data_IF_994296367253
#
_entry.id   IF_994296367253
#
_cell.length_a   1.000
_cell.length_b   1.000
_cell.length_c   1.000
_cell.angle_alpha   90.00
_cell.angle_beta   90.00
_cell.angle_gamma   90.00
#
_symmetry.space_group_name_H-M   'P 1'
#
loop_
_entity.id
_entity.type
_entity.pdbx_description
1 polymer ?
#
# COMPACT_ATOMS: atom_id res chain seq x y z
N UNK A 1 -0.80 19.23 -10.59
CA UNK A 1 0.64 19.02 -10.65
C UNK A 1 0.50 17.21 -10.72
N UNK A 2 1.40 16.29 -11.78
CA UNK A 2 0.85 14.81 -11.72
C UNK A 2 1.21 14.08 -10.77
N UNK A 3 1.06 13.24 -10.56
CA UNK A 3 0.67 11.96 -9.54
C UNK A 3 2.60 11.68 -9.65
N UNK A 4 3.16 11.66 -10.44
CA UNK A 4 4.72 11.11 -10.69
C UNK A 4 5.67 12.63 -9.88
N UNK A 5 5.13 13.88 -10.19
CA UNK A 5 5.52 15.01 -9.64
C UNK A 5 5.51 14.81 -8.36
N UNK A 6 4.14 14.68 -7.56
CA UNK A 6 3.77 14.40 -6.16
C UNK A 6 4.54 13.45 -5.61
N UNK A 7 5.05 12.42 -5.83
CA UNK A 7 5.81 11.53 -5.39
C UNK A 7 7.15 12.70 -5.02
N UNK A 8 7.53 13.29 -5.90
CA UNK A 8 8.70 14.09 -5.96
C UNK A 8 9.20 15.08 -4.63
N UNK A 9 7.38 15.84 -4.46
CA UNK A 9 7.01 16.94 -4.04
C UNK A 9 7.39 16.67 -2.53
N UNK A 10 6.82 14.98 -2.58
CA UNK A 10 6.59 14.44 -0.73
C UNK A 10 7.83 14.03 -0.50
N UNK A 11 8.78 13.89 -1.35
CA UNK A 11 10.02 13.15 -1.44
C UNK A 11 9.97 11.92 -1.04
N UNK A 12 9.03 11.25 -1.89
CA UNK A 12 8.93 9.53 -1.97
C UNK A 12 9.37 9.14 -2.93
N UNK A 13 10.24 8.22 -2.45
CA UNK A 13 10.72 7.64 -3.24
C UNK A 13 10.53 5.53 -3.83
N UNK A 14 9.30 5.24 -4.55
CA UNK A 14 8.84 4.10 -4.84
C UNK A 14 9.86 3.51 -4.28
N UNK A 15 10.16 1.90 -3.93
CA UNK A 15 10.97 0.62 -3.95
C UNK A 15 10.84 0.15 -5.28
N UNK A 16 11.63 -1.08 -4.92
CA UNK A 16 11.76 -1.83 -6.46
C UNK A 16 10.53 -2.56 -6.16
N UNK A 17 9.64 -2.96 -6.70
CA UNK A 17 8.65 -3.73 -6.66
C UNK A 17 9.06 -5.30 -6.32
N UNK A 18 8.10 -5.66 -5.28
CA UNK A 18 8.46 -6.91 -4.67
C UNK A 18 8.18 -8.34 -5.60
N UNK A 19 8.82 -9.54 -5.08
CA UNK A 19 8.63 -10.45 -6.61
C UNK A 19 7.54 -11.20 -5.33
N UNK A 20 6.55 -12.03 -6.21
CA UNK A 20 5.79 -12.99 -5.58
C UNK A 20 6.76 -14.10 -5.12
N UNK A 21 6.04 -14.61 -3.77
CA UNK A 21 7.04 -15.64 -2.67
C UNK A 21 6.27 -16.50 -3.42
N UNK A 22 5.53 -17.40 -4.20
CA UNK A 22 4.89 -18.24 -4.69
C UNK A 22 4.38 -18.37 -6.04
N UNK A 23 3.58 -19.33 -6.62
CA UNK A 23 2.95 -18.93 -8.10
C UNK A 23 2.23 -18.53 -7.99
N UNK A 24 2.30 -16.90 -8.27
CA UNK A 24 1.09 -16.05 -8.61
C UNK A 24 1.85 -15.26 -9.41
N UNK A 25 1.05 -14.26 -9.99
CA UNK A 25 1.69 -13.01 -10.36
C UNK A 25 1.30 -11.34 -9.38
N UNK A 26 2.24 -10.64 -9.63
CA UNK A 26 1.96 -9.29 -8.60
C UNK A 26 0.47 -8.98 -9.29
N UNK A 27 0.18 -8.62 -10.50
CA UNK A 27 -1.02 -7.32 -10.49
C UNK A 27 -1.55 -8.65 -12.02
N UNK A 28 -3.29 -8.31 -12.19
CA UNK A 28 -3.79 -8.51 -13.24
C UNK A 28 -4.06 -7.51 -13.72
N UNK A 29 -4.24 -7.47 -15.50
CA UNK A 29 -5.19 -6.12 -15.63
C UNK A 29 -6.61 -6.96 -16.28
N UNK A 30 -7.40 -6.59 -16.14
CA UNK A 30 -8.73 -7.05 -16.43
C UNK A 30 -9.38 -5.15 -17.21
N UNK A 31 -9.58 -5.29 -18.30
CA UNK A 31 -9.87 -3.85 -19.06
C UNK A 31 -9.15 -2.82 -18.40
N UNK A 32 -9.97 -1.76 -17.79
CA UNK A 32 -9.55 -0.41 -17.17
C UNK A 32 -9.26 -0.73 -15.38
N UNK A 33 -8.80 -1.92 -15.01
CA UNK A 33 -8.77 -2.39 -13.91
C UNK A 33 -7.53 -2.89 -13.56
N UNK A 34 -6.92 -2.85 -12.14
CA UNK A 34 -5.61 -3.80 -12.01
C UNK A 34 -6.25 -3.90 -11.11
N UNK A 35 -6.00 -5.48 -10.76
CA UNK A 35 -5.98 -6.33 -9.46
C UNK A 35 -4.89 -6.77 -9.27
N UNK A 36 -4.40 -6.15 -7.87
CA UNK A 36 -3.23 -6.57 -7.37
C UNK A 36 -2.99 -8.23 -6.29
N UNK A 37 -1.73 -8.47 -6.33
CA UNK A 37 -1.94 -9.79 -5.17
C UNK A 37 -1.50 -8.78 -4.15
N UNK A 38 -1.63 -9.47 -2.71
CA UNK A 38 -1.33 -9.09 -1.27
C UNK A 38 -0.04 -8.65 -1.35
N UNK A 39 0.21 -7.44 -0.44
CA UNK A 39 1.71 -7.07 -0.49
C UNK A 39 1.59 -7.41 0.36
N UNK A 40 3.25 -7.25 1.22
CA UNK A 40 3.71 -6.92 3.00
C UNK A 40 4.27 -6.03 3.00
N UNK A 41 4.42 -5.44 4.53
CA UNK A 41 5.66 -4.59 4.72
C UNK A 41 6.74 -4.95 4.62
N UNK A 42 7.16 -5.13 3.70
CA UNK A 42 8.79 -5.03 3.55
C UNK A 42 9.48 -4.27 2.88
N UNK A 43 11.16 -4.16 2.66
CA UNK A 43 12.16 -3.26 2.11
C UNK A 43 12.90 -4.07 2.16
N UNK A 44 13.43 -4.59 0.87
CA UNK A 44 14.52 -4.82 0.74
C UNK A 44 14.71 -6.55 0.50
N UNK A 45 13.23 -6.87 0.63
CA UNK A 45 13.21 -8.49 0.62
C UNK A 45 12.64 -8.76 1.97
N UNK A 46 12.88 -7.86 3.03
CA UNK A 46 12.57 -8.56 4.38
C UNK A 46 11.38 -7.00 5.11
N UNK A 47 10.78 -8.27 5.56
CA UNK A 47 9.61 -7.78 6.67
C UNK A 47 10.69 -6.57 7.69
N UNK A 48 9.83 -5.54 7.78
CA UNK A 48 10.44 -4.39 8.25
C UNK A 48 9.39 -4.61 10.01
N UNK A 49 8.49 -5.03 9.99
CA UNK A 49 7.58 -5.28 11.03
C UNK A 49 7.29 -6.85 11.52
N UNK A 50 7.26 -7.52 12.52
CA UNK A 50 6.95 -8.60 12.49
C UNK A 50 6.24 -8.57 13.71
N UNK A 51 4.93 -8.99 14.07
CA UNK A 51 3.69 -9.47 15.39
C UNK A 51 2.25 -9.09 15.54
N UNK A 52 1.82 -8.92 16.21
CA UNK A 52 0.48 -8.71 16.47
C UNK A 52 0.25 -7.39 16.97
N UNK A 53 -0.84 -6.31 16.38
CA UNK A 53 -1.59 -5.18 17.12
C UNK A 53 -1.52 -5.14 18.13
N UNK A 54 -1.53 -4.76 18.98
CA UNK A 54 -1.95 -4.73 20.76
C UNK A 54 -1.35 -5.72 21.27
N UNK A 55 -0.18 -6.47 20.67
CA UNK A 55 0.80 -7.42 21.46
C UNK A 55 2.46 -7.07 21.10
N UNK A 56 2.39 -5.69 21.62
CA UNK A 56 4.06 -5.42 22.05
C UNK A 56 4.44 -4.59 20.25
N UNK A 57 3.68 -4.50 19.52
CA UNK A 57 3.04 -3.50 18.61
C UNK A 57 2.47 -2.06 18.38
N UNK A 58 2.55 -1.07 18.58
CA UNK A 58 1.99 -0.11 18.27
C UNK A 58 0.95 0.57 17.23
N UNK A 59 -0.07 1.11 17.28
CA UNK A 59 -0.69 1.85 16.50
C UNK A 59 0.19 2.52 15.18
N UNK A 60 1.08 3.26 15.87
CA UNK A 60 1.87 4.04 15.08
C UNK A 60 3.04 3.11 13.91
N UNK A 61 3.42 2.15 14.74
CA UNK A 61 4.38 0.91 14.08
C UNK A 61 3.27 0.41 13.20
N UNK A 62 2.29 0.18 13.19
CA UNK A 62 1.05 -0.82 12.47
C UNK A 62 1.10 0.48 11.06
N UNK A 63 0.53 1.44 11.34
CA UNK A 63 0.31 2.74 10.23
C UNK A 63 1.93 2.69 9.20
N UNK A 64 2.77 2.63 9.92
CA UNK A 64 4.32 3.19 9.29
C UNK A 64 4.23 1.26 8.50
N UNK A 65 3.58 -0.06 9.00
CA UNK A 65 3.94 -0.73 8.37
C UNK A 65 3.02 -1.00 6.97
N UNK A 66 2.05 -0.59 7.66
CA UNK A 66 0.62 -0.15 6.49
C UNK A 66 1.31 0.75 5.28
N UNK A 67 1.68 1.97 5.73
CA UNK A 67 2.34 3.09 4.44
C UNK A 67 3.21 2.10 3.79
N UNK A 68 4.04 0.90 4.07
CA UNK A 68 5.30 0.84 3.26
C UNK A 68 4.82 -0.38 2.31
N UNK A 69 3.67 -1.05 2.94
CA UNK A 69 2.59 -2.23 1.92
C UNK A 69 2.19 -1.19 0.78
N UNK A 70 1.41 0.05 0.97
CA UNK A 70 1.42 0.42 0.20
C UNK A 70 2.27 1.11 -1.01
N UNK A 71 3.21 1.60 -0.66
CA UNK A 71 4.61 1.81 -1.24
C UNK A 71 4.86 0.74 -2.33
N UNK A 72 4.76 -0.05 -1.54
CA UNK A 72 4.99 -1.62 -2.68
C UNK A 72 4.14 -2.02 -3.51
N UNK A 73 2.71 -1.86 -3.12
CA UNK A 73 1.63 -1.92 -4.66
C UNK A 73 1.69 -0.69 -5.17
N UNK A 74 2.37 0.47 -5.27
CA UNK A 74 2.07 1.25 -5.74
C UNK A 74 4.04 1.16 -7.14
N UNK A 75 4.40 0.66 -6.25
CA UNK A 75 5.83 0.06 -7.12
C UNK A 75 4.93 -0.87 -8.01
N UNK A 76 4.66 -1.85 -7.44
CA UNK A 76 3.76 -2.82 -8.68
C UNK A 76 2.63 -1.82 -9.76
N UNK A 77 2.40 -1.28 -9.56
CA UNK A 77 1.42 -0.51 -10.48
C UNK A 77 2.73 0.49 -11.56
N UNK A 78 3.57 0.89 -11.00
CA UNK A 78 3.88 1.67 -12.04
C UNK A 78 4.48 0.78 -12.86
N UNK A 79 5.60 -0.53 -12.17
CA UNK A 79 5.90 -1.08 -13.44
C UNK A 79 5.64 -2.24 -14.06
N UNK A 80 3.48 -1.35 -13.74
CA UNK A 80 2.77 -2.25 -14.90
C UNK A 80 2.44 -1.51 -15.73
N UNK A 81 2.18 -0.24 -15.51
CA UNK A 81 1.56 1.37 -16.33
C UNK A 81 2.44 1.87 -16.82
N UNK A 82 4.00 1.67 -15.94
CA UNK A 82 5.21 2.89 -16.50
C UNK A 82 4.89 4.13 -15.67
N UNK A 83 4.06 5.21 -15.85
CA UNK A 83 3.95 5.82 -14.60
C UNK A 83 2.97 6.02 -13.49
N UNK A 84 2.64 6.42 -12.39
CA UNK A 84 1.62 6.70 -12.04
C UNK A 84 0.59 7.21 -12.21
N UNK A 85 0.69 8.49 -13.25
CA UNK A 85 0.51 9.47 -13.79
C UNK A 85 -1.15 9.09 -15.17
N UNK A 86 -0.65 7.67 -15.55
CA UNK A 86 -1.69 6.78 -15.96
C UNK A 86 -2.84 6.05 -15.13
N UNK A 87 -2.59 6.14 -13.62
CA UNK A 87 -3.68 6.11 -12.92
C UNK A 87 -5.04 7.17 -12.64
N UNK A 88 -6.04 6.60 -12.80
CA UNK A 88 -6.95 7.40 -12.80
C UNK A 88 -7.92 7.67 -11.71
N UNK A 89 -8.01 6.54 -10.76
CA UNK A 89 -8.45 6.72 -9.19
C UNK A 89 -7.95 5.21 -8.65
N UNK A 90 -7.77 5.47 -7.32
CA UNK A 90 -7.67 4.10 -6.72
C UNK A 90 -8.83 3.95 -6.14
N UNK A 91 -9.66 2.69 -6.80
CA UNK A 91 -11.11 2.09 -6.36
C UNK A 91 -11.26 1.16 -5.04
N UNK A 92 -10.65 0.53 -4.15
CA UNK A 92 -10.87 -0.09 -3.64
C UNK A 92 -9.37 -0.76 -2.70
N UNK A 93 -9.54 -0.86 -0.94
CA UNK A 93 -8.24 -1.20 -0.72
C UNK A 93 -8.91 -2.68 0.42
N UNK A 94 -8.10 -3.13 0.66
CA UNK A 94 -8.22 -4.25 1.89
C UNK A 94 -6.91 -4.56 2.20
N UNK A 95 -7.09 -4.41 3.45
CA UNK A 95 -6.57 -4.51 4.94
C UNK A 95 -6.59 -5.42 5.48
N UNK A 96 -5.35 -6.55 5.94
CA UNK A 96 -5.40 -7.63 6.73
C UNK A 96 -4.62 -7.14 7.66
N UNK A 97 -4.92 -6.95 9.46
CA UNK A 97 -3.99 -6.44 10.37
C UNK A 97 -3.95 -7.68 11.10
N UNK A 98 -2.94 -8.26 10.99
CA UNK A 98 -2.30 -9.24 12.46
C UNK A 98 -2.78 -8.16 13.78
N UNK A 99 -3.68 -8.90 14.64
CA UNK A 99 -3.98 -8.48 16.18
C UNK A 99 -4.12 -9.63 17.03
N UNK A 100 -4.28 -9.04 18.16
CA UNK A 100 -4.57 -9.53 19.10
C UNK A 100 -5.51 -9.54 19.59
N UNK A 101 -6.09 -10.74 20.06
CA UNK A 101 -7.49 -10.76 20.97
C UNK A 101 -7.59 -9.76 21.71
N UNK A 102 -8.93 -8.95 21.12
CA UNK A 102 -9.14 -7.82 22.43
C UNK A 102 -8.91 -6.55 21.33
N UNK A 103 -8.00 -6.54 20.04
CA UNK A 103 -7.62 -5.18 19.57
C UNK A 103 -8.36 -4.50 18.60
N UNK A 104 -9.55 -3.80 18.10
CA UNK A 104 -10.14 -3.33 17.43
C UNK A 104 -9.76 -2.10 16.60
N UNK A 105 -8.76 -1.81 16.59
CA UNK A 105 -8.58 -0.47 16.06
C UNK A 105 -7.87 -0.33 14.81
N UNK A 106 -8.09 -1.68 13.94
CA UNK A 106 -7.63 -1.93 12.51
C UNK A 106 -7.67 -0.57 11.82
N UNK A 107 -9.26 0.09 11.81
CA UNK A 107 -8.98 0.80 10.80
C UNK A 107 -8.18 2.08 10.90
N UNK A 108 -7.87 2.59 12.25
CA UNK A 108 -6.37 3.49 12.23
C UNK A 108 -5.23 3.05 11.87
N UNK A 109 -5.03 2.17 11.80
CA UNK A 109 -3.74 1.12 11.24
C UNK A 109 -3.69 1.48 9.89
N UNK A 110 -5.05 0.76 9.22
CA UNK A 110 -4.61 1.06 7.90
C UNK A 110 -4.77 2.56 7.45
N UNK A 111 -5.28 3.58 8.22
CA UNK A 111 -5.06 4.81 7.95
C UNK A 111 -3.60 5.37 7.02
N UNK A 112 -2.41 4.22 7.36
CA UNK A 112 -1.20 4.49 7.28
C UNK A 112 -1.04 3.99 5.84
N UNK A 113 -1.69 3.49 5.56
CA UNK A 113 -1.99 3.51 3.62
C UNK A 113 -2.48 4.27 3.40
N UNK A 114 -4.21 4.45 3.40
CA UNK A 114 -4.87 5.37 3.02
C UNK A 114 -4.37 6.55 3.06
N UNK A 115 -3.86 7.36 3.84
CA UNK A 115 -3.55 8.52 4.02
C UNK A 115 -2.47 8.96 3.38
N UNK A 116 -1.70 7.90 2.79
CA UNK A 116 -0.27 7.74 1.82
C UNK A 116 -1.07 8.18 0.66
N UNK A 117 -2.10 7.13 -0.08
CA UNK A 117 -2.75 7.27 -1.38
C UNK A 117 -3.48 8.41 -1.68
N UNK A 118 -3.94 9.36 -0.45
CA UNK A 118 -4.49 10.42 -0.79
C UNK A 118 -3.74 11.73 -0.57
N UNK A 119 -2.38 11.29 0.03
CA UNK A 119 -0.91 12.70 0.03
C UNK A 119 -0.71 12.52 -1.77
N UNK A 120 -1.03 11.35 -2.39
CA UNK A 120 -0.42 11.28 -3.71
C UNK A 120 -1.26 11.09 -5.00
N UNK A 121 -2.62 11.22 -4.61
CA UNK A 121 -3.38 11.19 -5.38
C UNK A 121 -4.69 12.09 -5.25
N UNK A 122 -4.95 12.53 -4.18
CA UNK A 122 -5.70 14.16 -4.06
C UNK A 122 -7.28 13.12 -4.16
N UNK A 123 -7.94 13.52 -4.68
CA UNK A 123 -9.60 12.86 -4.54
C UNK A 123 -9.62 11.94 -5.50
N UNK A 124 -8.58 11.53 -6.37
CA UNK A 124 -8.18 9.80 -6.72
C UNK A 124 -7.64 8.95 -6.18
N UNK A 125 -7.57 9.28 -4.56
CA UNK A 125 -6.82 8.51 -3.95
C UNK A 125 -8.05 8.08 -2.81
N UNK A 126 -9.18 8.83 -2.90
CA UNK A 126 -10.00 8.39 -1.75
C UNK A 126 -10.95 7.15 -2.78
N UNK A 127 -11.08 6.07 -1.78
CA UNK A 127 -10.94 4.74 -2.49
C UNK A 127 -11.84 4.47 -1.13
N UNK A 128 -12.78 3.53 -1.68
CA UNK A 128 -13.35 2.29 -1.07
C UNK A 128 -12.54 1.28 -0.06
N UNK A 129 -12.96 1.05 1.44
CA UNK A 129 -11.67 -0.07 1.75
C UNK A 129 -13.25 -0.37 3.03
N UNK A 130 -11.59 -2.20 3.14
CA UNK A 130 -12.50 -3.23 3.73
C UNK A 130 -11.09 -3.48 4.86
#
# INVERSE_FOLDING_TARGET
MSFDAKLKALHIELPMAPKPVANYVPVVRAGDLLFLSGVLPSRDGQLILTGKLGQGITIEQGMEAAKVAALNALAIVRGEVGSLDKVKRIVKMVGHIASAPGFTDQPQVLNGASDLLVQIFGEAGKHARV
#
